data_IF_033504989552
#
_entry.id   IF_033504989552
#
_cell.length_a   1.000
_cell.length_b   1.000
_cell.length_c   1.000
_cell.angle_alpha   90.00
_cell.angle_beta   90.00
_cell.angle_gamma   90.00
#
_symmetry.space_group_name_H-M   'P 1'
#
loop_
_entity.id
_entity.type
_entity.pdbx_description
1 polymer ?
#
# COMPACT_ATOMS: atom_id res chain seq x y z
N UNK A 1 -53.29 -101.67 54.67
CA UNK A 1 -52.24 -101.75 53.67
C UNK A 1 -51.63 -100.05 53.00
N UNK A 2 -50.56 -100.08 53.48
CA UNK A 2 -50.06 -98.20 53.10
C UNK A 2 -50.07 -98.14 51.85
N UNK A 3 -50.40 -96.63 51.37
CA UNK A 3 -50.78 -96.27 49.72
C UNK A 3 -50.37 -94.59 50.24
N UNK A 4 -49.12 -94.71 50.32
CA UNK A 4 -47.98 -93.68 49.97
C UNK A 4 -48.71 -92.60 48.63
N UNK A 5 -48.66 -91.34 50.02
CA UNK A 5 -48.50 -90.36 48.83
C UNK A 5 -47.47 -89.67 48.14
N UNK A 6 -47.42 -89.31 46.93
CA UNK A 6 -46.23 -88.75 46.39
C UNK A 6 -46.78 -87.46 46.47
N UNK A 7 -46.10 -86.34 46.56
CA UNK A 7 -45.97 -85.01 46.89
C UNK A 7 -45.03 -85.18 45.29
N UNK A 8 -44.77 -84.90 44.10
CA UNK A 8 -44.42 -84.55 43.43
C UNK A 8 -45.31 -83.41 42.29
N UNK A 9 -45.11 -82.34 42.32
CA UNK A 9 -43.77 -81.38 41.74
C UNK A 9 -44.21 -80.04 41.75
N UNK A 10 -43.76 -79.08 42.43
CA UNK A 10 -43.73 -78.02 42.63
C UNK A 10 -41.99 -78.06 42.85
N UNK A 11 -41.99 -77.88 41.16
CA UNK A 11 -40.58 -77.97 40.38
C UNK A 11 -40.95 -76.72 39.38
N UNK A 12 -40.15 -75.46 40.10
CA UNK A 12 -40.15 -74.63 39.07
C UNK A 12 -39.95 -74.66 37.57
N UNK A 13 -40.94 -74.46 36.57
CA UNK A 13 -40.48 -74.23 35.31
C UNK A 13 -41.72 -72.90 35.10
N UNK A 14 -41.00 -72.07 35.23
CA UNK A 14 -40.94 -70.56 34.17
C UNK A 14 -40.64 -70.97 32.79
N UNK A 15 -40.88 -71.26 31.74
CA UNK A 15 -40.25 -71.64 30.31
C UNK A 15 -38.91 -70.73 30.25
N UNK A 16 -37.83 -71.49 30.05
CA UNK A 16 -36.80 -70.90 29.79
C UNK A 16 -36.89 -70.11 28.25
N UNK A 17 -37.81 -70.39 27.51
CA UNK A 17 -37.47 -70.37 25.58
C UNK A 17 -37.90 -68.62 26.12
N UNK A 18 -38.86 -68.46 27.18
CA UNK A 18 -39.27 -66.62 27.22
C UNK A 18 -38.33 -65.41 27.28
N UNK A 19 -37.12 -66.12 27.87
CA UNK A 19 -35.96 -65.48 28.18
C UNK A 19 -35.20 -65.23 27.12
N UNK A 20 -35.03 -66.25 26.60
CA UNK A 20 -33.83 -66.82 25.10
C UNK A 20 -34.41 -65.84 24.09
N UNK A 21 -35.64 -65.86 23.77
CA UNK A 21 -36.17 -64.96 22.71
C UNK A 21 -35.85 -63.43 22.92
N UNK A 22 -36.22 -63.26 24.33
CA UNK A 22 -36.18 -61.89 24.83
C UNK A 22 -34.64 -61.40 24.55
N UNK A 23 -33.60 -62.22 25.03
CA UNK A 23 -32.36 -61.68 24.87
C UNK A 23 -31.93 -61.22 23.28
N UNK A 24 -32.52 -62.82 22.75
CA UNK A 24 -32.29 -62.48 20.79
C UNK A 24 -32.84 -61.08 20.27
N UNK A 25 -33.78 -61.28 20.57
CA UNK A 25 -35.23 -59.80 20.27
C UNK A 25 -34.11 -58.72 20.46
N UNK A 26 -33.29 -58.47 21.70
CA UNK A 26 -32.91 -57.32 22.78
C UNK A 26 -32.02 -57.08 21.67
N UNK A 27 -30.70 -58.46 21.57
CA UNK A 27 -29.36 -58.08 20.94
C UNK A 27 -29.73 -57.55 19.28
N UNK A 28 -30.93 -57.97 18.64
CA UNK A 28 -30.89 -57.50 17.26
C UNK A 28 -31.62 -56.12 17.15
N UNK A 29 -32.21 -55.90 18.10
CA UNK A 29 -32.46 -54.19 18.08
C UNK A 29 -31.59 -53.34 18.63
N UNK A 30 -30.00 -53.77 19.40
CA UNK A 30 -29.02 -53.16 19.66
C UNK A 30 -27.96 -53.37 18.20
N UNK A 31 -27.78 -54.51 17.50
CA UNK A 31 -27.31 -54.36 16.38
C UNK A 31 -27.89 -53.76 15.29
N UNK A 32 -28.92 -53.61 15.25
CA UNK A 32 -29.53 -52.21 14.14
C UNK A 32 -29.45 -50.97 14.39
N UNK A 33 -29.99 -51.03 15.70
CA UNK A 33 -28.69 -49.33 15.99
C UNK A 33 -27.93 -49.53 15.83
N UNK A 34 -26.63 -49.61 16.43
CA UNK A 34 -25.33 -49.78 15.82
C UNK A 34 -24.82 -49.69 14.46
N UNK A 35 -26.00 -50.44 13.64
CA UNK A 35 -25.65 -50.30 11.83
C UNK A 35 -26.15 -48.97 11.55
N UNK A 36 -27.43 -48.32 12.16
CA UNK A 36 -27.82 -47.10 11.39
C UNK A 36 -26.76 -46.01 12.19
N UNK A 37 -26.38 -46.05 13.42
CA UNK A 37 -25.15 -45.01 14.05
C UNK A 37 -23.90 -45.10 13.38
N UNK A 38 -23.55 -46.39 12.43
CA UNK A 38 -22.45 -46.25 12.26
C UNK A 38 -22.62 -46.05 10.68
N UNK A 39 -24.10 -46.31 9.75
CA UNK A 39 -24.42 -45.03 8.94
C UNK A 39 -24.32 -43.75 8.96
N UNK A 40 -25.10 -43.38 10.06
CA UNK A 40 -25.10 -41.85 10.20
C UNK A 40 -23.23 -40.93 10.45
N UNK A 41 -22.87 -41.80 10.62
CA UNK A 41 -21.06 -41.25 11.10
C UNK A 41 -20.64 -42.07 9.75
N UNK A 42 -20.95 -42.89 9.02
CA UNK A 42 -20.17 -42.60 7.83
C UNK A 42 -20.51 -41.82 6.79
N UNK A 43 -22.04 -41.28 6.62
CA UNK A 43 -22.14 -39.76 5.68
C UNK A 43 -21.77 -38.63 6.50
N UNK A 44 -21.37 -38.16 7.68
CA UNK A 44 -21.33 -37.44 8.61
C UNK A 44 -19.12 -37.27 8.21
N UNK A 45 -18.49 -38.35 7.89
CA UNK A 45 -17.45 -38.39 7.64
C UNK A 45 -17.33 -37.92 5.97
N UNK A 46 -18.24 -38.39 4.96
CA UNK A 46 -18.00 -38.36 3.71
C UNK A 46 -18.35 -36.56 3.79
N UNK A 47 -19.09 -36.47 4.19
CA UNK A 47 -19.83 -35.06 4.23
C UNK A 47 -18.45 -34.17 4.57
N UNK A 48 -18.01 -34.11 5.83
CA UNK A 48 -16.56 -33.74 6.46
C UNK A 48 -15.35 -33.31 5.25
N UNK A 49 -14.83 -34.66 4.71
CA UNK A 49 -14.18 -35.38 3.89
C UNK A 49 -14.45 -34.10 2.57
N UNK A 50 -15.52 -34.10 2.34
CA UNK A 50 -15.57 -33.12 0.82
C UNK A 50 -15.62 -31.59 1.23
N UNK A 51 -16.44 -30.96 2.33
CA UNK A 51 -15.80 -29.84 3.12
C UNK A 51 -14.50 -29.49 3.74
N UNK A 52 -13.82 -30.55 3.96
CA UNK A 52 -12.75 -30.07 4.34
C UNK A 52 -11.44 -30.39 2.44
N UNK A 53 -11.89 -30.99 1.91
CA UNK A 53 -11.42 -30.75 0.44
C UNK A 53 -11.56 -29.53 -0.25
N UNK A 54 -12.78 -28.82 0.34
CA UNK A 54 -13.70 -26.94 -0.96
C UNK A 54 -12.95 -26.10 0.00
N UNK A 55 -12.97 -26.14 1.66
CA UNK A 55 -11.63 -25.53 1.75
C UNK A 55 -10.26 -25.42 1.95
N UNK A 56 -9.68 -26.66 1.18
CA UNK A 56 -8.31 -27.02 0.81
C UNK A 56 -7.88 -26.05 -0.48
N UNK A 57 -9.04 -26.42 -1.39
CA UNK A 57 -8.74 -25.62 -2.25
C UNK A 57 -9.37 -23.86 -2.54
N UNK A 58 -10.42 -23.51 -1.89
CA UNK A 58 -10.33 -21.88 -1.12
C UNK A 58 -9.24 -21.36 -0.95
N UNK A 59 -8.54 -22.15 0.15
CA UNK A 59 -7.12 -21.72 0.45
C UNK A 59 -5.82 -21.54 -0.43
N UNK A 60 -6.02 -22.68 -1.52
CA UNK A 60 -4.89 -22.56 -2.16
C UNK A 60 -5.16 -21.60 -3.54
N UNK A 61 -6.58 -21.64 -3.75
CA UNK A 61 -7.09 -20.04 -4.51
C UNK A 61 -6.55 -18.83 -4.10
N UNK A 62 -7.04 -18.82 -2.70
CA UNK A 62 -6.65 -17.24 -2.19
C UNK A 62 -4.87 -17.12 -1.98
N UNK A 63 -4.37 -18.00 -2.30
CA UNK A 63 -2.53 -17.88 -1.95
C UNK A 63 -1.88 -17.33 -3.17
N UNK A 64 -2.85 -18.12 -4.51
CA UNK A 64 -2.25 -18.03 -5.75
C UNK A 64 -2.94 -16.62 -6.28
N UNK A 65 -4.28 -16.17 -5.60
CA UNK A 65 -4.77 -14.98 -6.24
C UNK A 65 -3.82 -13.70 -5.42
N UNK A 66 -3.54 -14.12 -4.38
CA UNK A 66 -2.51 -13.13 -3.47
C UNK A 66 -1.50 -12.52 -3.76
N UNK A 67 -0.82 -13.91 -4.39
CA UNK A 67 0.96 -13.79 -5.17
C UNK A 67 0.13 -12.93 -6.64
N UNK A 68 -0.83 -13.41 -7.19
CA UNK A 68 -1.02 -12.87 -8.41
C UNK A 68 -1.36 -10.70 -8.26
N UNK A 69 -2.00 -10.77 -7.25
CA UNK A 69 -1.96 -9.29 -6.69
C UNK A 69 -1.05 -8.49 -5.87
N UNK A 70 0.30 -8.91 -5.56
CA UNK A 70 1.27 -8.74 -4.81
C UNK A 70 2.15 -8.59 -5.95
N UNK A 71 2.65 -9.85 -7.51
CA UNK A 71 3.14 -8.97 -8.65
C UNK A 71 2.68 -7.56 -9.11
N UNK A 72 1.72 -7.70 -9.19
CA UNK A 72 0.50 -6.74 -10.48
C UNK A 72 0.73 -5.79 -9.39
N UNK A 73 0.68 -5.19 -8.12
CA UNK A 73 1.03 -4.47 -7.46
C UNK A 73 2.40 -3.96 -7.82
N UNK A 74 3.40 -4.62 -7.26
CA UNK A 74 4.64 -4.02 -7.59
C UNK A 74 4.73 -3.93 -8.83
N UNK A 75 4.48 -4.24 -10.07
CA UNK A 75 4.38 -3.68 -11.21
C UNK A 75 4.05 -2.14 -11.33
N UNK A 76 2.72 -1.90 -10.76
CA UNK A 76 2.13 -0.64 -10.61
C UNK A 76 2.62 0.34 -9.79
N UNK A 77 3.40 -0.01 -8.78
CA UNK A 77 4.36 0.86 -7.78
C UNK A 77 5.49 1.03 -9.19
N UNK A 78 6.40 0.19 -9.46
CA UNK A 78 7.38 -0.15 -10.42
C UNK A 78 7.31 1.38 -11.38
N UNK A 79 6.15 1.35 -12.33
CA UNK A 79 5.58 2.42 -13.19
C UNK A 79 5.30 3.76 -12.86
N UNK A 80 5.25 3.58 -11.19
CA UNK A 80 4.54 4.74 -10.61
C UNK A 80 6.38 5.75 -10.39
N UNK A 81 6.87 5.07 -9.92
CA UNK A 81 8.30 5.16 -9.21
C UNK A 81 9.03 5.47 -10.40
N UNK A 82 9.22 5.20 -12.04
CA UNK A 82 9.48 5.13 -13.22
C UNK A 82 8.87 6.68 -13.54
N UNK A 83 7.66 7.13 -13.46
CA UNK A 83 6.96 8.16 -13.84
C UNK A 83 7.44 9.23 -12.78
N UNK A 84 7.31 8.96 -11.71
CA UNK A 84 8.08 10.38 -10.89
C UNK A 84 9.35 10.64 -11.02
N UNK A 85 10.48 9.35 -11.47
CA UNK A 85 11.71 9.68 -11.64
C UNK A 85 11.94 10.46 -12.99
N UNK A 86 10.69 10.01 -14.17
CA UNK A 86 10.72 11.01 -15.10
C UNK A 86 10.40 12.34 -14.98
N UNK A 87 9.66 12.81 -14.00
CA UNK A 87 9.10 14.51 -13.84
C UNK A 87 10.37 15.35 -13.19
N UNK A 88 11.25 14.47 -12.19
CA UNK A 88 11.98 14.76 -11.46
C UNK A 88 12.85 15.26 -12.48
N UNK A 89 13.33 14.24 -13.82
CA UNK A 89 14.51 14.64 -14.92
C UNK A 89 14.11 16.17 -15.56
N UNK A 90 12.35 16.03 -15.76
CA UNK A 90 12.11 17.32 -16.82
C UNK A 90 12.56 18.81 -15.96
N UNK A 91 12.18 18.34 -14.67
CA UNK A 91 12.10 19.94 -13.60
C UNK A 91 13.16 19.92 -14.03
N UNK A 92 14.65 19.57 -13.69
CA UNK A 92 15.90 19.68 -13.68
C UNK A 92 16.27 20.38 -15.21
N UNK A 93 15.90 19.74 -16.33
CA UNK A 93 15.87 20.33 -17.59
C UNK A 93 15.35 21.78 -17.93
N UNK A 94 14.10 22.01 -17.34
CA UNK A 94 13.50 23.29 -17.02
C UNK A 94 14.44 24.24 -16.69
N UNK A 95 14.98 23.95 -15.63
CA UNK A 95 15.70 24.84 -14.25
C UNK A 95 16.99 25.26 -15.29
N UNK A 96 17.83 24.36 -15.90
CA UNK A 96 18.68 24.21 -16.74
C UNK A 96 18.54 24.97 -18.48
N UNK A 97 17.75 24.72 -18.87
CA UNK A 97 17.25 25.66 -19.73
C UNK A 97 16.85 27.05 -19.38
N UNK A 98 16.35 27.36 -18.49
CA UNK A 98 16.01 28.74 -18.17
C UNK A 98 17.28 29.29 -17.51
N UNK A 99 17.98 28.51 -16.85
CA UNK A 99 19.44 29.48 -16.75
C UNK A 99 20.32 29.69 -17.86
N UNK A 100 20.64 28.77 -18.32
CA UNK A 100 21.17 28.95 -19.83
C UNK A 100 20.96 30.23 -20.37
N UNK A 101 19.66 30.14 -21.16
CA UNK A 101 18.93 31.18 -21.63
C UNK A 101 19.00 32.57 -21.15
N UNK A 102 18.77 32.60 -19.57
CA UNK A 102 19.11 33.75 -18.88
C UNK A 102 20.66 34.31 -18.79
N UNK A 103 21.35 33.41 -18.60
CA UNK A 103 22.89 33.43 -18.40
C UNK A 103 23.42 34.04 -20.28
N UNK A 104 23.24 33.53 -21.18
CA UNK A 104 23.49 33.75 -22.51
C UNK A 104 23.07 35.07 -23.05
N UNK A 105 21.57 35.95 -22.48
CA UNK A 105 21.52 37.21 -22.70
C UNK A 105 22.32 37.83 -21.65
N UNK A 106 22.73 37.42 -20.51
CA UNK A 106 23.26 38.65 -19.85
C UNK A 106 24.50 38.43 -20.41
N UNK A 107 25.49 37.59 -21.06
CA UNK A 107 26.56 37.44 -21.76
C UNK A 107 26.77 38.45 -23.10
N UNK A 108 25.45 38.08 -23.95
CA UNK A 108 25.15 39.29 -24.78
C UNK A 108 25.27 40.81 -24.09
N UNK A 109 25.12 40.71 -23.50
CA UNK A 109 24.63 42.34 -22.98
C UNK A 109 26.01 42.58 -22.31
N UNK A 110 26.82 41.98 -21.82
CA UNK A 110 28.10 42.58 -21.08
C UNK A 110 29.02 42.68 -22.43
N UNK A 111 29.18 41.50 -23.24
CA UNK A 111 30.01 41.86 -25.01
C UNK A 111 29.67 43.05 -25.31
N UNK A 112 28.14 43.67 -25.35
CA UNK A 112 28.15 44.98 -25.72
C UNK A 112 28.50 46.23 -25.03
N UNK A 113 28.10 46.37 -23.55
CA UNK A 113 28.86 46.99 -22.91
C UNK A 113 30.09 47.47 -22.77
N UNK A 114 30.83 46.29 -22.42
CA UNK A 114 32.76 46.30 -22.58
C UNK A 114 32.96 46.90 -24.51
N UNK A 115 32.28 46.83 -25.15
CA UNK A 115 32.56 47.50 -26.67
C UNK A 115 32.40 48.98 -26.64
N UNK A 116 31.26 49.20 -26.33
CA UNK A 116 30.71 50.34 -26.01
C UNK A 116 31.67 51.28 -25.45
N UNK A 117 31.63 50.63 -24.00
CA UNK A 117 32.83 51.67 -22.95
C UNK A 117 34.34 51.54 -23.63
N UNK A 118 34.82 50.63 -24.48
CA UNK A 118 35.83 50.43 -24.91
C UNK A 118 36.35 51.72 -26.25
N UNK A 119 34.76 52.06 -27.45
CA UNK A 119 34.56 53.06 -27.90
C UNK A 119 34.75 54.27 -27.37
N UNK A 120 33.86 54.50 -26.04
CA UNK A 120 34.09 55.44 -25.84
C UNK A 120 35.00 56.32 -25.14
N UNK A 121 35.82 54.95 -24.77
CA UNK A 121 37.33 55.45 -24.00
C UNK A 121 38.18 56.14 -25.34
N UNK A 122 38.06 55.82 -26.07
CA UNK A 122 39.22 55.72 -27.21
C UNK A 122 38.96 56.77 -27.76
N UNK A 123 37.60 57.27 -28.07
CA UNK A 123 36.65 58.81 -28.21
C UNK A 123 37.36 60.08 -27.15
N UNK A 124 37.24 59.17 -26.06
CA UNK A 124 37.85 60.24 -24.56
C UNK A 124 39.09 61.08 -24.98
N UNK A 125 40.23 59.37 -25.35
CA UNK A 125 41.24 60.21 -25.32
C UNK A 125 41.18 60.96 -26.48
N UNK A 126 40.97 60.46 -27.77
CA UNK A 126 41.05 61.57 -28.97
C UNK A 126 40.50 62.76 -28.86
N UNK A 127 39.46 63.00 -27.80
CA UNK A 127 39.11 64.14 -27.54
C UNK A 127 40.08 64.89 -26.76
N UNK A 128 40.70 64.54 -25.68
CA UNK A 128 41.77 64.63 -24.97
C UNK A 128 43.25 65.33 -25.80
N UNK A 129 43.30 64.23 -26.60
CA UNK A 129 44.63 64.44 -27.71
C UNK A 129 43.90 65.89 -28.86
N UNK A 130 42.62 65.77 -29.00
CA UNK A 130 42.78 67.02 -29.82
C UNK A 130 42.44 68.32 -28.88
N UNK A 131 41.82 68.23 -28.21
CA UNK A 131 41.96 69.77 -27.10
C UNK A 131 43.54 70.10 -26.76
N UNK A 132 44.54 69.54 -26.54
CA UNK A 132 45.89 69.73 -26.86
C UNK A 132 46.65 69.96 -28.07
N UNK A 133 46.13 70.10 -29.03
CA UNK A 133 46.61 70.33 -30.66
C UNK A 133 46.61 72.16 -30.75
N UNK A 134 48.17 72.64 -31.07
CA UNK A 134 48.49 73.82 -30.59
C UNK A 134 48.27 74.48 -31.98
N UNK A 135 47.73 73.76 -33.34
CA UNK A 135 47.64 73.87 -34.77
C UNK A 135 46.14 74.29 -35.00
N UNK A 136 45.27 75.56 -35.36
CA UNK A 136 44.42 75.96 -35.19
C UNK A 136 43.45 75.00 -36.45
N UNK A 137 44.36 74.72 -37.79
CA UNK A 137 44.02 74.55 -38.72
C UNK A 137 43.36 72.67 -38.61
N UNK A 138 44.29 71.78 -38.11
CA UNK A 138 43.77 70.44 -37.95
C UNK A 138 43.01 70.49 -37.00
N UNK A 139 42.65 71.51 -35.76
CA UNK A 139 41.68 71.63 -34.62
C UNK A 139 40.65 71.13 -35.13
N UNK A 140 40.25 72.42 -36.18
CA UNK A 140 38.85 72.87 -36.82
C UNK A 140 38.52 71.46 -38.15
N UNK A 141 39.43 70.91 -38.61
CA UNK A 141 39.68 69.80 -39.57
C UNK A 141 39.03 68.51 -38.86
N UNK A 142 39.05 68.19 -37.58
CA UNK A 142 39.07 66.83 -36.91
C UNK A 142 37.91 67.19 -35.76
N UNK A 143 37.47 68.51 -35.42
CA UNK A 143 36.51 68.76 -34.65
C UNK A 143 35.56 68.19 -34.99
N UNK A 144 34.94 68.45 -35.92
CA UNK A 144 33.41 67.52 -36.60
C UNK A 144 33.32 65.98 -36.63
N UNK A 145 34.78 65.67 -36.94
CA UNK A 145 34.43 63.96 -37.11
C UNK A 145 34.25 63.48 -35.18
N UNK A 146 35.24 63.86 -34.26
CA UNK A 146 35.15 63.57 -32.95
C UNK A 146 33.90 64.27 -32.07
N UNK A 147 33.34 65.30 -32.17
CA UNK A 147 32.23 65.73 -31.13
C UNK A 147 30.94 64.67 -31.99
N UNK A 148 31.10 64.26 -33.19
CA UNK A 148 29.74 62.93 -33.30
C UNK A 148 29.76 62.08 -32.08
N UNK A 149 28.52 62.18 -31.31
CA UNK A 149 27.82 60.78 -29.61
C UNK A 149 28.04 59.77 -30.71
N UNK A 150 28.44 58.68 -30.09
CA UNK A 150 28.28 57.05 -30.57
C UNK A 150 26.49 56.66 -30.28
N UNK A 151 26.14 56.08 -31.03
CA UNK A 151 24.75 55.54 -30.66
C UNK A 151 25.09 54.56 -29.59
N UNK A 152 24.69 55.04 -28.81
CA UNK A 152 24.11 54.44 -27.10
C UNK A 152 23.20 53.37 -27.35
N UNK A 153 23.48 52.26 -26.92
CA UNK A 153 22.30 51.16 -26.48
C UNK A 153 21.22 51.79 -25.44
N UNK A 154 19.99 51.50 -25.45
CA UNK A 154 19.34 51.23 -24.08
C UNK A 154 19.39 50.08 -23.40
N UNK A 155 20.49 50.13 -22.36
CA UNK A 155 20.12 48.84 -21.55
C UNK A 155 19.38 48.80 -20.70
N UNK A 156 18.62 47.19 -21.09
CA UNK A 156 17.63 46.56 -20.06
C UNK A 156 17.54 46.90 -18.88
N UNK A 157 16.35 46.97 -17.99
CA UNK A 157 16.55 47.35 -16.73
C UNK A 157 16.56 45.85 -16.17
N UNK A 158 18.10 45.56 -15.32
CA UNK A 158 18.63 44.57 -14.85
C UNK A 158 17.92 44.66 -13.13
N UNK A 159 17.76 43.19 -13.43
CA UNK A 159 16.68 42.46 -12.07
C UNK A 159 18.02 41.84 -11.32
N UNK A 160 18.06 42.56 -10.00
CA UNK A 160 19.36 42.11 -8.85
C UNK A 160 19.01 40.21 -8.43
N UNK A 161 17.86 39.89 -8.38
CA UNK A 161 18.00 39.04 -7.70
C UNK A 161 16.66 38.07 -8.37
N UNK A 162 17.32 37.05 -9.44
CA UNK A 162 16.77 36.00 -10.30
C UNK A 162 16.19 34.72 -9.83
N UNK A 163 15.44 34.90 -8.10
CA UNK A 163 15.64 33.58 -7.79
C UNK A 163 14.69 32.90 -8.13
N UNK A 164 14.80 31.62 -8.09
CA UNK A 164 13.95 30.00 -8.33
C UNK A 164 13.18 29.77 -6.96
N UNK A 165 12.82 30.75 -6.68
CA UNK A 165 11.44 30.50 -5.23
C UNK A 165 10.43 30.14 -5.61
N UNK A 166 10.25 30.94 -6.54
CA UNK A 166 8.88 30.19 -7.42
C UNK A 166 8.77 28.96 -7.34
N UNK A 167 10.04 28.33 -8.18
CA UNK A 167 9.83 27.16 -8.87
C UNK A 167 10.32 26.14 -7.61
N UNK A 168 10.55 26.44 -6.31
CA UNK A 168 10.84 25.63 -5.02
C UNK A 168 9.57 25.26 -4.24
N UNK A 169 9.11 26.44 -4.75
CA UNK A 169 7.11 26.72 -4.18
C UNK A 169 6.47 25.50 -4.84
N UNK A 170 6.62 25.49 -5.90
CA UNK A 170 5.89 24.82 -6.59
C UNK A 170 5.94 23.77 -7.07
N UNK A 171 7.38 23.07 -6.57
CA UNK A 171 7.68 21.87 -6.37
C UNK A 171 7.20 21.05 -4.87
N UNK A 172 7.53 21.91 -3.97
CA UNK A 172 6.81 21.41 -3.00
C UNK A 172 4.90 21.72 -2.73
N UNK A 173 4.75 22.27 -3.42
CA UNK A 173 2.82 22.26 -4.09
C UNK A 173 2.75 20.82 -4.65
N UNK A 174 3.58 20.45 -5.22
CA UNK A 174 3.75 19.03 -6.33
C UNK A 174 3.67 17.93 -5.50
N UNK A 175 4.69 18.34 -4.41
CA UNK A 175 5.32 17.15 -3.27
C UNK A 175 3.59 17.24 -2.47
N UNK A 176 3.30 17.67 -2.02
CA UNK A 176 1.94 18.05 -1.18
C UNK A 176 0.40 17.34 -1.91
N UNK A 177 0.33 17.52 -3.07
CA UNK A 177 -0.87 16.89 -3.31
C UNK A 177 -0.28 15.60 -4.10
N UNK A 178 0.73 15.05 -4.16
CA UNK A 178 1.17 13.76 -4.33
C UNK A 178 0.82 12.67 -2.56
N UNK A 179 1.53 13.90 -1.84
CA UNK A 179 1.18 13.01 -0.18
C UNK A 179 -0.16 12.65 -0.11
N UNK A 180 -1.10 13.64 -0.64
CA UNK A 180 -2.65 13.36 -0.46
C UNK A 180 -3.31 12.50 -0.68
N UNK A 181 -2.96 12.48 -2.44
CA UNK A 181 -3.34 10.91 -2.97
C UNK A 181 -2.66 10.05 -2.48
N UNK A 182 -1.54 9.66 -2.57
CA UNK A 182 -1.03 8.46 -1.68
C UNK A 182 -1.88 8.23 -0.39
N UNK A 183 -1.69 9.10 0.61
CA UNK A 183 -2.68 9.27 1.49
C UNK A 183 -4.13 8.30 1.60
N UNK A 184 -5.09 8.89 0.92
CA UNK A 184 -6.41 8.70 0.51
C UNK A 184 -6.59 6.97 -0.64
N UNK A 185 -5.02 6.73 -1.27
CA UNK A 185 -5.12 5.64 -1.92
C UNK A 185 -4.78 4.43 -1.02
N UNK A 186 -3.90 4.67 0.29
CA UNK A 186 -3.56 3.44 0.76
C UNK A 186 -4.51 3.41 1.99
N UNK A 187 -5.37 4.04 2.65
CA UNK A 187 -6.62 4.13 2.96
C UNK A 187 -7.73 2.90 2.15
N UNK A 188 -7.96 3.30 1.16
CA UNK A 188 -8.95 2.16 0.43
C UNK A 188 -8.22 1.01 -0.10
N UNK A 189 -6.82 1.10 -0.38
CA UNK A 189 -5.95 -0.26 -0.44
C UNK A 189 -6.22 -1.45 0.53
N UNK A 190 -5.86 -0.49 1.93
CA UNK A 190 -6.06 -1.21 3.57
C UNK A 190 -7.47 -1.82 3.28
N UNK A 191 -8.54 -0.63 3.41
CA UNK A 191 -9.88 -1.42 3.34
C UNK A 191 -10.27 -3.07 2.48
N UNK A 192 -9.80 -2.39 1.22
CA UNK A 192 -9.83 -3.75 0.22
C UNK A 192 -9.18 -4.84 0.52
N UNK A 193 -7.81 -4.77 0.86
CA UNK A 193 -7.15 -6.10 1.33
C UNK A 193 -7.87 -6.46 2.84
N UNK A 194 -8.73 -5.88 3.40
CA UNK A 194 -9.58 -6.07 5.05
C UNK A 194 -10.67 -7.13 4.64
N UNK A 195 -11.23 -6.37 3.20
CA UNK A 195 -11.75 -7.67 3.17
C UNK A 195 -12.21 -8.74 2.52
N UNK A 196 -10.81 -9.36 2.00
CA UNK A 196 -10.61 -10.99 1.83
C UNK A 196 -10.59 -11.42 2.91
N UNK A 197 -11.31 -12.71 2.67
CA UNK A 197 -11.63 -13.64 4.41
C UNK A 197 -12.44 -15.03 3.25
N UNK A 198 -11.86 -15.92 3.39
CA UNK A 198 -12.76 -17.23 3.19
C UNK A 198 -13.59 -17.85 3.88
N UNK A 199 -13.31 -17.09 5.01
CA UNK A 199 -14.67 -18.21 6.17
C UNK A 199 -15.15 -16.86 6.47
N UNK A 200 -17.28 -17.25 5.69
CA UNK A 200 -18.01 -16.55 5.98
C UNK A 200 -18.79 -16.94 6.63
N UNK A 201 -19.09 -16.31 7.94
CA UNK A 201 -19.73 -16.70 8.96
C UNK A 201 -21.11 -17.59 8.95
N UNK A 202 -20.22 -19.18 9.63
CA UNK A 202 -21.16 -20.12 9.71
C UNK A 202 -22.13 -20.41 10.31
N UNK A 203 -23.46 -19.77 10.14
CA UNK A 203 -24.53 -20.43 10.61
C UNK A 203 -24.76 -21.68 11.17
N UNK A 204 -24.47 -22.07 12.58
CA UNK A 204 -24.71 -23.23 13.26
C UNK A 204 -25.69 -23.97 12.50
N UNK A 205 -26.10 -25.18 12.28
CA UNK A 205 -26.83 -25.94 11.63
C UNK A 205 -27.05 -27.16 12.60
N UNK A 206 -28.44 -26.51 13.19
CA UNK A 206 -29.10 -27.26 14.20
C UNK A 206 -29.22 -28.41 14.19
N UNK A 207 -28.58 -29.34 14.09
CA UNK A 207 -29.57 -30.87 14.31
C UNK A 207 -29.68 -30.96 15.30
N UNK A 208 -30.65 -30.57 15.87
CA UNK A 208 -31.14 -31.04 17.57
C UNK A 208 -31.93 -31.73 17.19
N UNK A 209 -31.24 -33.22 18.06
CA UNK A 209 -31.97 -34.36 18.66
C UNK A 209 -31.44 -34.86 19.62
N UNK A 210 -32.48 -33.87 20.87
CA UNK A 210 -32.54 -34.37 22.46
C UNK A 210 -32.50 -35.96 22.34
N UNK A 211 -31.85 -36.65 23.08
CA UNK A 211 -32.00 -37.29 24.48
C UNK A 211 -31.26 -37.91 25.63
N UNK A 212 -31.21 -37.35 26.58
CA UNK A 212 -31.18 -37.44 27.92
C UNK A 212 -31.80 -38.96 28.61
N UNK A 213 -30.99 -39.94 28.87
CA UNK A 213 -31.01 -40.55 29.67
C UNK A 213 -30.80 -42.01 29.81
N UNK A 214 -28.86 -42.16 30.48
CA UNK A 214 -29.41 -43.14 31.36
C UNK A 214 -27.46 -43.28 31.78
N UNK A 215 -27.59 -42.52 32.77
CA UNK A 215 -26.56 -42.32 34.35
C UNK A 215 -26.18 -44.01 34.11
N UNK A 216 -24.70 -44.08 34.43
CA UNK A 216 -23.84 -44.99 34.99
C UNK A 216 -22.55 -45.77 34.70
N UNK A 217 -21.50 -45.72 34.96
CA UNK A 217 -20.39 -44.76 35.97
C UNK A 217 -18.92 -44.93 35.23
N UNK A 218 -17.78 -44.24 35.74
CA UNK A 218 -17.11 -44.07 35.27
C UNK A 218 -16.29 -45.05 35.66
N UNK A 219 -15.41 -45.85 34.10
CA UNK A 219 -14.15 -46.45 34.59
C UNK A 219 -13.44 -45.51 33.31
N UNK A 220 -12.04 -46.11 33.43
CA UNK A 220 -10.90 -45.24 32.62
C UNK A 220 -10.57 -43.41 32.80
N UNK A 221 -10.01 -42.90 33.78
CA UNK A 221 -8.83 -42.37 33.77
C UNK A 221 -7.90 -42.43 32.78
N UNK A 222 -7.07 -41.52 32.00
CA UNK A 222 -5.87 -41.75 31.61
C UNK A 222 -5.90 -42.04 30.08
N UNK A 223 -5.79 -40.86 29.37
CA UNK A 223 -4.08 -40.71 28.74
C UNK A 223 -4.69 -39.08 28.38
N UNK A 224 -3.00 -38.91 29.12
CA UNK A 224 -2.59 -37.52 28.82
C UNK A 224 -1.18 -37.79 28.45
N UNK A 225 -1.46 -37.57 26.42
CA UNK A 225 -1.06 -38.03 25.19
C UNK A 225 -0.47 -36.17 24.34
N UNK A 226 0.18 -35.91 24.62
CA UNK A 226 1.07 -34.91 23.91
C UNK A 226 0.95 -35.15 22.67
N UNK A 227 0.70 -34.05 21.78
CA UNK A 227 0.79 -33.72 20.06
C UNK A 227 1.09 -32.47 19.76
N UNK A 228 2.41 -32.31 19.90
CA UNK A 228 2.82 -31.45 18.96
C UNK A 228 3.08 -31.40 18.00
N UNK A 229 1.87 -30.45 16.86
CA UNK A 229 1.81 -30.08 15.61
C UNK A 229 2.67 -28.65 16.28
N UNK A 230 3.67 -28.29 15.82
CA UNK A 230 3.97 -26.88 15.44
C UNK A 230 4.41 -27.15 13.53
N UNK A 231 3.49 -26.57 13.04
CA UNK A 231 4.14 -25.55 11.65
C UNK A 231 4.94 -24.39 11.90
N UNK A 232 6.06 -24.28 11.04
CA UNK A 232 6.41 -23.07 11.59
C UNK A 232 6.27 -22.12 11.03
N UNK A 233 5.11 -21.39 11.54
CA UNK A 233 4.47 -19.55 10.47
C UNK A 233 6.19 -18.96 10.44
N UNK A 234 6.44 -18.70 8.88
CA UNK A 234 7.42 -17.91 8.63
C UNK A 234 7.42 -16.98 9.20
N UNK A 235 8.26 -16.23 10.20
CA UNK A 235 8.42 -15.01 10.92
C UNK A 235 8.66 -13.79 9.41
N UNK A 236 8.06 -13.23 8.84
CA UNK A 236 8.13 -11.50 7.85
C UNK A 236 8.59 -11.09 8.49
N UNK A 237 9.92 -11.28 8.44
CA UNK A 237 10.93 -10.02 9.16
C UNK A 237 10.46 -8.57 8.41
N UNK A 238 10.07 -8.57 9.42
CA UNK A 238 9.57 -6.69 9.47
C UNK A 238 10.64 -6.16 8.69
N UNK A 239 10.68 -5.25 7.48
CA UNK A 239 11.02 -4.21 6.94
C UNK A 239 11.26 -2.88 7.96
N UNK A 240 11.87 -3.00 9.05
CA UNK A 240 12.38 -2.01 9.73
C UNK A 240 12.70 -0.68 8.75
N UNK A 241 11.26 0.11 8.50
CA UNK A 241 11.62 1.57 7.54
C UNK A 241 11.88 2.64 8.86
N UNK A 242 12.82 3.36 9.22
CA UNK A 242 13.45 3.90 10.15
C UNK A 242 12.40 5.56 10.06
N UNK A 243 12.09 5.79 10.74
CA UNK A 243 11.23 7.02 10.58
C UNK A 243 12.15 8.16 11.64
N UNK A 244 13.01 8.70 11.71
CA UNK A 244 13.42 9.80 12.47
C UNK A 244 13.57 10.93 11.13
N UNK A 245 12.72 11.59 11.24
CA UNK A 245 13.37 12.77 10.52
C UNK A 245 11.50 14.36 11.15
N UNK A 246 12.14 14.22 12.32
CA UNK A 246 11.07 15.50 12.84
C UNK A 246 11.02 16.42 12.63
N UNK A 247 9.65 17.44 11.70
CA UNK A 247 9.04 19.13 11.82
C UNK A 247 7.98 18.78 12.13
N UNK A 248 8.07 19.60 13.56
CA UNK A 248 6.59 20.30 13.99
C UNK A 248 5.79 20.95 12.90
N UNK A 249 4.26 21.03 13.01
CA UNK A 249 3.69 21.81 12.32
C UNK A 249 3.46 23.28 12.91
N UNK A 250 3.77 24.50 12.39
CA UNK A 250 3.25 25.36 12.88
C UNK A 250 2.01 25.89 12.31
N UNK A 251 1.54 26.81 12.92
CA UNK A 251 -0.24 27.31 12.74
C UNK A 251 -0.68 27.78 11.64
N UNK A 252 -1.71 27.41 10.87
CA UNK A 252 -2.18 28.21 9.92
C UNK A 252 -3.10 29.23 9.76
N UNK A 253 -2.62 30.63 9.49
CA UNK A 253 -3.11 31.61 9.54
C UNK A 253 -4.29 31.63 8.09
N UNK A 254 -5.52 32.02 8.21
CA UNK A 254 -6.92 32.10 7.58
C UNK A 254 -6.21 32.94 6.32
N UNK A 255 -6.22 33.19 5.54
CA UNK A 255 -6.85 34.31 4.63
C UNK A 255 -7.89 34.01 3.54
N UNK A 256 -8.74 35.30 3.72
CA UNK A 256 -9.84 35.59 3.57
C UNK A 256 -10.40 35.20 1.82
N UNK A 257 -11.36 34.70 1.42
CA UNK A 257 -11.26 34.75 0.17
C UNK A 257 -11.97 36.26 -0.30
N UNK A 258 -11.36 36.57 -1.11
CA UNK A 258 -12.03 38.30 -1.64
C UNK A 258 -12.82 37.49 -3.10
N UNK A 259 -14.29 37.96 -2.79
CA UNK A 259 -15.18 37.72 -4.34
C UNK A 259 -13.98 38.88 -5.25
N UNK A 260 -14.31 38.58 -6.21
CA UNK A 260 -14.45 39.13 -7.31
C UNK A 260 -15.38 38.86 -8.42
N UNK A 261 -16.28 39.39 -9.04
CA UNK A 261 -17.60 40.20 -9.62
C UNK A 261 -16.81 39.84 -11.11
N UNK A 262 -17.55 39.06 -11.62
CA UNK A 262 -17.69 39.35 -13.70
C UNK A 262 -19.01 38.47 -13.39
#
# INVERSE_FOLDING_TARGET
MSGRFEITDLGRKLPPTASFDYTANLKKHYKDALAETQRKSRQRIEEREKELQELRRATQSLTLSAQAALEESERIFTELVCSIERRRTEVKELIRNQEIAATSQAEELLCQLEQEIAELKKRDAELSNLAQTDNQISFLQNYGSVCVQPVCMDVPSITADPGFGCVMSAVSEFQALLDDVCQGGFVNISEKVGEVTIIQNTKPKADAESNTDLQTPSVFQAFVGQNAFGVPVPMFSGFAMSSQIGCRPAPRLRLHQRRRRR
#
